data_IF_143488660651
#
_entry.id   IF_143488660651
#
_cell.length_a   1.000
_cell.length_b   1.000
_cell.length_c   1.000
_cell.angle_alpha   90.00
_cell.angle_beta   90.00
_cell.angle_gamma   90.00
#
_symmetry.space_group_name_H-M   'P 1'
#
loop_
_entity.id
_entity.type
_entity.pdbx_description
1 polymer ?
#
# COMPACT_ATOMS: atom_id res chain seq x y z
N UNK A 1 -19.01 -5.80 -11.96
CA UNK A 1 -19.29 -4.58 -11.27
C UNK A 1 -19.32 -4.16 -9.83
N UNK A 2 -18.11 -3.34 -9.21
CA UNK A 2 -18.13 -3.38 -7.71
C UNK A 2 -18.96 -2.18 -7.18
N UNK A 3 -19.10 -2.71 -6.08
CA UNK A 3 -20.44 -2.26 -5.02
C UNK A 3 -20.25 -0.84 -5.51
N UNK A 4 -21.73 -0.10 -5.07
CA UNK A 4 -21.85 1.28 -4.77
C UNK A 4 -21.89 1.49 -3.01
N UNK A 5 -21.37 2.27 -2.91
CA UNK A 5 -20.54 2.54 -1.49
C UNK A 5 -21.62 3.67 -0.86
N UNK A 6 -22.64 3.34 -0.03
CA UNK A 6 -23.38 4.58 0.67
C UNK A 6 -23.46 5.17 2.07
N UNK A 7 -22.39 6.22 2.32
CA UNK A 7 -22.35 6.48 3.45
C UNK A 7 -23.00 7.82 4.07
N UNK A 8 -23.44 7.44 5.17
CA UNK A 8 -24.32 8.36 5.39
C UNK A 8 -25.08 8.65 4.68
N UNK A 9 -26.09 8.15 3.66
CA UNK A 9 -27.07 7.97 2.72
C UNK A 9 -26.43 8.78 1.50
N UNK A 10 -25.56 8.98 1.30
CA UNK A 10 -24.41 9.73 0.23
C UNK A 10 -23.68 8.98 -0.71
N UNK A 11 -23.94 8.64 -1.95
CA UNK A 11 -22.74 8.11 -2.72
C UNK A 11 -21.22 8.36 -2.76
N UNK A 12 -20.58 7.46 -2.59
CA UNK A 12 -18.98 7.91 -2.39
C UNK A 12 -17.99 6.52 -2.05
N UNK A 13 -16.81 6.64 -1.61
CA UNK A 13 -16.02 5.78 -1.41
C UNK A 13 -15.78 5.47 0.26
N UNK A 14 -15.70 4.14 0.78
CA UNK A 14 -15.43 3.35 1.70
C UNK A 14 -14.78 4.87 2.84
N UNK A 15 -15.26 4.55 3.71
CA UNK A 15 -14.75 5.48 4.57
C UNK A 15 -13.77 5.06 5.82
N UNK A 16 -12.98 5.37 6.42
CA UNK A 16 -12.17 5.10 7.47
C UNK A 16 -13.59 4.22 8.58
N UNK A 17 -12.25 2.44 8.46
CA UNK A 17 -13.47 1.85 9.34
C UNK A 17 -13.49 2.17 10.90
N UNK A 18 -12.41 3.14 11.64
CA UNK A 18 -12.44 3.17 12.72
C UNK A 18 -13.95 4.27 12.86
N UNK A 19 -14.25 4.20 12.00
CA UNK A 19 -15.45 5.72 11.64
C UNK A 19 -16.75 4.80 11.81
N UNK A 20 -16.73 3.42 11.35
CA UNK A 20 -17.66 3.26 10.65
C UNK A 20 -18.56 2.73 12.43
N UNK A 21 -20.15 2.97 12.26
CA UNK A 21 -21.06 2.17 13.23
C UNK A 21 -21.78 1.11 13.19
N UNK A 22 -21.88 0.76 11.34
CA UNK A 22 -22.56 -0.14 11.37
C UNK A 22 -22.62 -0.27 9.72
N UNK A 23 -22.11 -1.62 8.93
CA UNK A 23 -22.42 -1.97 7.32
C UNK A 23 -24.03 -2.97 7.06
N UNK A 24 -24.07 -2.60 6.18
CA UNK A 24 -25.07 -3.29 5.25
C UNK A 24 -24.92 -3.24 3.94
N UNK A 25 -25.18 -4.77 3.90
CA UNK A 25 -24.53 -5.12 2.48
C UNK A 25 -25.89 -5.77 2.19
N UNK A 26 -26.65 -4.52 0.83
CA UNK A 26 -27.81 -4.85 0.22
C UNK A 26 -27.54 -5.91 -1.06
N UNK A 27 -27.39 -7.38 -1.49
CA UNK A 27 -27.08 -7.95 -2.34
C UNK A 27 -28.68 -8.46 -3.61
N UNK A 28 -30.07 -8.41 -3.18
CA UNK A 28 -31.15 -8.83 -3.80
C UNK A 28 -31.15 -7.75 -4.51
N UNK A 29 -31.90 -7.99 -5.66
CA UNK A 29 -32.28 -6.85 -6.67
C UNK A 29 -33.46 -5.90 -5.94
N UNK A 30 -34.39 -6.47 -5.13
CA UNK A 30 -35.56 -5.39 -4.62
C UNK A 30 -34.69 -4.51 -3.71
N UNK A 31 -33.84 -4.47 -3.03
CA UNK A 31 -33.11 -3.88 -2.14
C UNK A 31 -32.56 -2.66 -2.68
N UNK A 32 -31.66 -3.21 -3.82
CA UNK A 32 -31.08 -2.20 -4.41
C UNK A 32 -31.47 -1.39 -5.51
N UNK A 33 -32.90 -1.86 -6.01
CA UNK A 33 -33.68 -1.31 -7.25
C UNK A 33 -33.34 0.30 -6.77
N UNK A 34 -33.80 0.74 -5.51
CA UNK A 34 -34.01 2.35 -5.42
C UNK A 34 -32.51 3.25 -5.61
N UNK A 35 -31.39 2.68 -6.31
CA UNK A 35 -30.04 3.30 -6.47
C UNK A 35 -29.90 2.70 -7.45
N UNK A 36 -30.79 2.70 -8.86
CA UNK A 36 -31.21 2.07 -9.86
C UNK A 36 -29.92 1.22 -10.97
N UNK A 37 -28.91 1.96 -11.80
CA UNK A 37 -27.98 0.72 -12.38
C UNK A 37 -26.74 0.84 -11.68
N UNK A 38 -26.86 2.00 -10.93
CA UNK A 38 -25.21 2.16 -9.88
C UNK A 38 -25.82 0.81 -9.30
N UNK A 39 -26.33 0.42 -8.82
CA UNK A 39 -26.63 -0.61 -7.19
C UNK A 39 -26.57 -1.85 -8.13
N UNK A 40 -26.08 -2.68 -9.45
CA UNK A 40 -26.12 -3.69 -10.26
C UNK A 40 -25.14 -4.61 -9.57
N UNK A 41 -23.53 -4.30 -9.42
CA UNK A 41 -23.34 -4.96 -8.46
C UNK A 41 -22.99 -5.07 -6.78
N UNK A 42 -24.15 -4.73 -5.74
CA UNK A 42 -24.96 -4.58 -4.94
C UNK A 42 -24.60 -3.17 -4.40
N UNK A 43 -25.12 -3.12 -3.66
CA UNK A 43 -24.83 -1.83 -2.54
C UNK A 43 -24.20 -2.11 -0.77
N UNK A 44 -23.38 -1.47 -0.48
CA UNK A 44 -22.61 -1.48 0.60
C UNK A 44 -23.58 0.08 1.34
N UNK A 45 -24.31 -0.17 2.38
CA UNK A 45 -24.91 1.00 3.08
C UNK A 45 -23.97 1.03 4.26
N UNK A 46 -23.50 2.01 4.36
CA UNK A 46 -22.19 2.63 5.81
C UNK A 46 -23.18 3.72 6.78
N UNK A 47 -23.41 3.56 7.75
CA UNK A 47 -23.32 4.43 9.32
C UNK A 47 -22.42 4.79 9.52
N UNK A 48 -21.83 6.25 9.75
CA UNK A 48 -20.53 6.56 10.38
C UNK A 48 -20.65 6.59 12.03
N UNK A 49 -20.13 6.86 12.65
CA UNK A 49 -20.09 6.91 14.27
C UNK A 49 -20.34 8.55 14.03
N UNK A 50 -21.88 8.59 15.11
CA UNK A 50 -22.16 10.09 15.20
C UNK A 50 -22.15 10.58 16.81
N UNK A 51 -21.85 11.92 17.07
CA UNK A 51 -21.42 12.56 18.32
C UNK A 51 -22.96 12.00 19.68
N UNK A 52 -22.18 11.50 20.76
CA UNK A 52 -23.49 11.36 21.67
C UNK A 52 -23.45 12.22 23.03
N UNK A 53 -24.70 12.45 23.60
CA UNK A 53 -25.06 13.00 24.61
C UNK A 53 -23.88 12.41 26.06
N UNK A 54 -23.01 13.57 26.25
CA UNK A 54 -22.37 12.92 27.42
C UNK A 54 -21.72 13.92 27.88
N UNK A 55 -20.42 13.48 28.46
CA UNK A 55 -19.36 14.01 28.82
C UNK A 55 -18.13 13.56 27.85
N UNK A 56 -17.19 14.75 27.18
CA UNK A 56 -16.14 14.36 26.77
C UNK A 56 -15.78 12.82 26.62
N UNK A 57 -15.52 12.09 26.39
CA UNK A 57 -14.96 11.13 25.96
C UNK A 57 -14.04 11.24 24.78
N UNK A 58 -12.44 11.40 25.31
CA UNK A 58 -11.53 10.75 24.29
C UNK A 58 -10.93 9.28 24.18
N UNK A 59 -10.92 8.58 22.86
CA UNK A 59 -10.72 7.50 22.61
C UNK A 59 -9.18 7.25 21.94
N UNK A 60 -8.13 7.01 22.17
CA UNK A 60 -6.32 7.35 21.59
C UNK A 60 -6.17 5.84 21.18
N UNK A 61 -5.72 5.37 20.30
CA UNK A 61 -5.42 4.18 20.29
C UNK A 61 -4.27 4.07 19.39
N UNK A 62 -2.95 3.26 19.44
CA UNK A 62 -2.06 3.21 18.53
C UNK A 62 -1.36 1.95 18.15
N UNK A 63 -0.98 1.29 17.32
CA UNK A 63 -0.70 0.12 16.63
C UNK A 63 0.68 0.13 16.27
N UNK A 64 1.57 -0.70 16.50
CA UNK A 64 2.74 -1.03 15.74
C UNK A 64 2.81 -2.34 15.30
N UNK A 65 3.43 -2.57 14.46
CA UNK A 65 3.42 -3.66 13.76
C UNK A 65 4.69 -3.94 12.76
N UNK A 66 5.27 -5.80 12.67
CA UNK A 66 6.32 -5.58 11.97
C UNK A 66 5.74 -6.71 10.85
N UNK A 67 5.92 -6.44 9.46
CA UNK A 67 5.48 -7.71 8.79
C UNK A 67 7.27 -8.04 7.99
N UNK A 68 7.07 -9.31 8.11
CA UNK A 68 8.72 -10.32 7.88
C UNK A 68 8.12 -11.01 6.38
N UNK A 69 8.61 -10.88 5.03
CA UNK A 69 8.77 -11.87 4.24
C UNK A 69 9.05 -13.43 4.74
N UNK A 70 8.21 -13.98 4.31
CA UNK A 70 7.98 -15.29 4.65
C UNK A 70 7.99 -16.29 2.93
N UNK A 71 9.13 -17.43 3.61
CA UNK A 71 8.61 -18.68 2.11
C UNK A 71 9.66 -17.65 0.82
N UNK A 72 10.45 -17.08 0.91
CA UNK A 72 11.10 -16.68 -0.07
C UNK A 72 12.06 -17.98 -0.39
N UNK A 73 12.23 -18.06 -2.09
CA UNK A 73 13.42 -19.55 -2.42
C UNK A 73 14.30 -18.73 -2.49
N UNK A 74 15.39 -19.27 -1.99
CA UNK A 74 16.98 -19.57 -1.53
C UNK A 74 17.24 -18.98 -3.21
N UNK A 75 18.31 -18.57 -3.11
CA UNK A 75 18.88 -17.81 -4.19
C UNK A 75 20.13 -18.53 -4.66
N UNK A 76 20.40 -19.24 -5.60
CA UNK A 76 21.91 -19.53 -6.11
C UNK A 76 22.82 -18.24 -5.28
N UNK A 77 24.10 -18.55 -4.39
CA UNK A 77 25.33 -17.74 -4.34
C UNK A 77 25.84 -18.44 -5.96
N UNK A 78 27.26 -16.98 -6.47
CA UNK A 78 27.97 -17.18 -7.33
C UNK A 78 28.58 -18.76 -7.88
N UNK A 79 29.02 -18.92 -6.91
CA UNK A 79 29.91 -20.57 -7.43
C UNK A 79 28.72 -21.62 -7.94
N UNK A 80 27.82 -22.10 -6.69
CA UNK A 80 26.93 -22.70 -7.73
C UNK A 80 25.90 -22.43 -9.06
N UNK A 81 25.56 -21.49 -8.77
CA UNK A 81 25.26 -20.86 -9.95
C UNK A 81 25.49 -21.15 -11.37
N UNK A 82 27.45 -20.88 -11.41
CA UNK A 82 27.79 -21.01 -12.31
C UNK A 82 28.22 -22.45 -12.49
N UNK A 83 28.23 -22.96 -11.43
CA UNK A 83 28.77 -24.64 -11.74
C UNK A 83 27.17 -25.45 -12.23
N UNK A 84 26.18 -24.89 -11.91
CA UNK A 84 24.75 -25.44 -12.54
C UNK A 84 24.72 -25.17 -13.89
N UNK A 85 24.91 -23.81 -14.32
CA UNK A 85 25.34 -23.74 -15.48
C UNK A 85 25.78 -24.38 -16.59
N UNK A 86 27.19 -24.79 -16.17
CA UNK A 86 28.39 -25.34 -16.89
C UNK A 86 27.57 -26.50 -16.77
N UNK A 87 27.16 -27.28 -15.92
CA UNK A 87 26.76 -28.82 -15.62
C UNK A 87 25.16 -29.15 -17.03
N UNK A 88 24.62 -28.03 -16.85
CA UNK A 88 23.27 -27.74 -18.11
C UNK A 88 23.87 -27.55 -19.31
N UNK A 89 24.91 -27.38 -19.43
CA UNK A 89 26.02 -27.58 -21.10
C UNK A 89 25.59 -26.33 -21.22
N UNK A 90 25.79 -25.25 -20.70
CA UNK A 90 25.84 -23.31 -20.95
C UNK A 90 27.45 -23.20 -21.28
N UNK A 91 27.63 -22.84 -22.58
CA UNK A 91 29.41 -22.85 -22.56
C UNK A 91 29.74 -21.62 -21.83
N UNK A 92 31.10 -21.65 -21.51
CA UNK A 92 31.90 -20.96 -20.32
C UNK A 92 32.66 -19.73 -21.92
N UNK A 93 32.09 -18.59 -21.70
CA UNK A 93 32.57 -17.54 -22.53
C UNK A 93 33.91 -17.13 -21.58
N UNK A 94 34.69 -16.54 -22.27
CA UNK A 94 36.02 -16.30 -21.97
C UNK A 94 36.17 -15.28 -21.06
N UNK A 95 35.11 -14.09 -20.92
CA UNK A 95 34.73 -13.04 -21.08
C UNK A 95 34.14 -13.01 -19.98
N UNK A 96 33.53 -13.62 -19.41
CA UNK A 96 32.54 -14.43 -17.97
C UNK A 96 32.55 -14.06 -16.70
N UNK A 97 34.59 -14.49 -16.88
CA UNK A 97 35.39 -14.61 -15.46
C UNK A 97 34.81 -16.11 -14.99
N UNK A 98 34.24 -16.91 -15.70
CA UNK A 98 33.88 -18.22 -15.13
C UNK A 98 34.93 -19.44 -14.96
N UNK A 99 36.01 -19.10 -15.26
CA UNK A 99 37.09 -19.73 -14.79
C UNK A 99 37.38 -19.60 -13.47
N UNK A 100 37.17 -18.48 -12.59
CA UNK A 100 37.15 -18.43 -11.68
C UNK A 100 36.33 -17.76 -10.71
N UNK A 101 34.96 -18.47 -10.85
CA UNK A 101 34.09 -17.86 -10.27
C UNK A 101 34.32 -17.18 -8.88
N UNK A 102 35.09 -17.67 -7.60
CA UNK A 102 35.13 -17.12 -6.71
C UNK A 102 35.71 -15.60 -6.36
N UNK A 103 36.51 -15.22 -8.02
CA UNK A 103 36.76 -13.82 -7.92
C UNK A 103 35.28 -12.48 -8.32
N UNK A 104 34.53 -13.31 -8.68
CA UNK A 104 33.30 -12.28 -9.50
C UNK A 104 32.41 -12.00 -7.90
N UNK A 105 31.74 -11.29 -8.30
CA UNK A 105 30.25 -10.52 -7.49
C UNK A 105 29.85 -11.65 -6.98
N UNK A 106 28.87 -11.62 -5.96
CA UNK A 106 27.90 -12.74 -5.09
C UNK A 106 27.02 -12.12 -4.39
N UNK A 107 25.91 -11.08 -5.46
CA UNK A 107 24.92 -10.49 -4.64
C UNK A 107 23.85 -11.21 -4.44
N UNK A 108 23.49 -11.28 -3.08
CA UNK A 108 22.58 -11.35 -2.86
C UNK A 108 21.61 -10.47 -2.93
N UNK A 109 20.48 -10.93 -4.31
CA UNK A 109 19.26 -9.66 -4.36
C UNK A 109 18.31 -10.17 -3.41
N UNK A 110 17.86 -11.32 -2.95
CA UNK A 110 17.35 -11.53 -1.83
C UNK A 110 16.65 -10.15 -1.06
N UNK A 111 18.23 -9.97 -0.30
CA UNK A 111 18.29 -9.04 0.89
C UNK A 111 18.22 -7.74 0.54
N UNK A 112 18.64 -7.28 -1.19
CA UNK A 112 18.31 -5.84 -1.73
C UNK A 112 16.85 -5.56 -2.22
N UNK A 113 16.09 -6.31 -2.18
CA UNK A 113 14.77 -6.67 -2.78
C UNK A 113 13.62 -6.17 -1.00
N UNK A 114 14.06 -7.16 -0.31
CA UNK A 114 12.73 -7.37 0.59
C UNK A 114 13.95 -7.26 2.01
N UNK A 115 12.75 -6.53 2.89
CA UNK A 115 12.91 -5.60 3.94
C UNK A 115 11.91 -6.23 4.87
N UNK A 116 12.00 -6.52 6.76
CA UNK A 116 11.02 -6.34 7.86
C UNK A 116 10.10 -4.71 7.37
N UNK A 117 9.21 -4.80 7.29
CA UNK A 117 8.62 -3.48 6.86
C UNK A 117 7.69 -3.34 8.51
N UNK A 118 7.61 -2.10 8.54
CA UNK A 118 7.55 -1.55 9.89
C UNK A 118 5.92 -0.75 9.85
N UNK A 119 4.78 -1.21 10.55
CA UNK A 119 3.52 0.04 10.04
C UNK A 119 3.36 0.56 11.47
N UNK A 120 2.70 2.01 11.21
CA UNK A 120 2.33 2.61 12.75
C UNK A 120 0.85 3.00 12.06
N UNK A 121 0.43 2.81 13.32
CA UNK A 121 -1.20 3.67 13.06
C UNK A 121 -1.49 4.10 14.49
N UNK A 122 -1.80 5.41 14.65
CA UNK A 122 -2.35 6.43 15.21
C UNK A 122 -3.56 6.49 14.98
N UNK A 123 -4.61 7.13 15.99
CA UNK A 123 -6.02 7.11 15.95
C UNK A 123 -6.41 7.70 17.21
N UNK A 124 -6.94 8.78 16.88
CA UNK A 124 -7.76 9.74 17.60
C UNK A 124 -9.28 9.96 17.85
N UNK A 125 -10.09 9.64 19.00
CA UNK A 125 -10.99 10.04 18.61
C UNK A 125 -11.48 10.69 20.16
N UNK A 126 -12.61 11.94 19.82
CA UNK A 126 -13.13 12.70 20.62
C UNK A 126 -14.99 12.81 20.31
N UNK A 127 -15.93 12.68 21.15
CA UNK A 127 -16.93 12.09 21.18
C UNK A 127 -18.23 13.27 22.32
N UNK A 128 -18.75 13.82 22.21
CA UNK A 128 -19.22 14.47 23.52
C UNK A 128 -20.71 15.37 23.09
N UNK A 129 -21.24 16.03 24.14
CA UNK A 129 -22.34 16.74 23.91
C UNK A 129 -23.46 16.94 24.93
N UNK A 130 -24.43 17.77 24.76
CA UNK A 130 -25.38 17.91 25.39
C UNK A 130 -26.79 17.36 24.51
N UNK A 131 -27.92 17.73 24.96
CA UNK A 131 -29.13 17.51 24.18
C UNK A 131 -29.67 18.62 23.03
N UNK A 132 -28.87 20.23 23.51
CA UNK A 132 -28.63 20.89 21.92
C UNK A 132 -27.92 20.38 20.87
N UNK A 133 -26.54 20.03 21.18
CA UNK A 133 -25.27 19.70 20.41
C UNK A 133 -24.68 18.41 20.76
N UNK A 134 -24.25 17.65 20.13
CA UNK A 134 -23.35 16.32 19.90
C UNK A 134 -22.21 16.54 18.95
N UNK A 135 -20.91 16.06 18.93
CA UNK A 135 -19.98 16.17 17.94
C UNK A 135 -19.52 14.33 18.27
N UNK A 136 -18.67 14.22 17.25
CA UNK A 136 -17.68 13.20 16.96
C UNK A 136 -16.41 13.96 15.97
N UNK A 137 -15.60 13.91 16.69
CA UNK A 137 -14.36 14.09 16.07
C UNK A 137 -13.32 12.70 15.94
N UNK A 138 -12.56 12.45 14.95
CA UNK A 138 -11.93 11.41 14.89
C UNK A 138 -10.77 11.95 13.72
N UNK A 139 -8.99 11.87 14.25
CA UNK A 139 -8.34 11.99 13.38
C UNK A 139 -7.30 10.39 13.25
N UNK A 140 -6.69 9.97 12.49
CA UNK A 140 -6.23 8.74 11.85
C UNK A 140 -5.03 9.19 11.04
N UNK A 141 -3.61 9.02 11.80
CA UNK A 141 -2.59 8.67 10.55
C UNK A 141 -2.23 7.15 10.80
N UNK A 142 -1.31 6.60 9.64
CA UNK A 142 -0.72 5.59 9.34
C UNK A 142 0.27 5.95 8.26
N UNK A 143 1.65 5.26 8.81
CA UNK A 143 2.20 5.24 8.13
C UNK A 143 3.41 3.26 8.12
N UNK A 144 2.56 3.04 6.37
CA UNK A 144 2.84 1.56 6.25
C UNK A 144 4.04 1.80 5.20
N UNK A 145 5.16 0.78 5.43
CA UNK A 145 6.50 0.22 4.92
C UNK A 145 5.57 -1.07 4.33
N UNK A 146 6.00 -1.46 2.92
CA UNK A 146 5.55 -2.82 2.45
C UNK A 146 7.18 -3.46 2.44
N UNK A 147 7.08 -4.74 2.74
CA UNK A 147 8.56 -5.36 2.38
C UNK A 147 9.20 -5.02 1.76
N UNK A 148 8.97 -5.46 0.47
CA UNK A 148 9.62 -5.02 -0.79
C UNK A 148 10.18 -3.27 -0.37
N UNK A 149 11.31 -3.40 -0.78
CA UNK A 149 12.31 -1.92 -0.61
C UNK A 149 11.95 -1.38 -1.01
N UNK A 150 11.57 0.37 -0.87
CA UNK A 150 11.34 1.58 -1.53
C UNK A 150 9.60 1.68 -1.63
N UNK A 151 8.49 0.79 -1.24
CA UNK A 151 7.53 0.68 -1.67
C UNK A 151 6.58 1.18 0.03
N UNK A 152 5.58 2.04 0.05
CA UNK A 152 5.03 2.72 1.37
C UNK A 152 3.73 3.02 0.68
N UNK A 153 3.03 3.65 2.07
CA UNK A 153 2.04 4.33 2.28
C UNK A 153 1.34 5.33 3.74
N UNK A 154 1.76 6.56 3.54
CA UNK A 154 1.62 7.26 4.54
C UNK A 154 0.27 8.29 4.37
N UNK A 155 -0.88 7.72 4.87
CA UNK A 155 -2.13 8.40 5.20
C UNK A 155 -2.83 9.04 5.78
N UNK A 156 -3.66 9.77 6.16
CA UNK A 156 -4.04 10.14 7.18
C UNK A 156 -5.38 10.66 6.65
N UNK A 157 -6.89 10.92 7.76
CA UNK A 157 -7.78 11.50 8.38
C UNK A 157 -8.33 12.57 9.26
N UNK A 158 -9.08 13.30 8.85
CA UNK A 158 -9.13 14.28 10.00
C UNK A 158 -10.86 14.04 9.07
N UNK A 159 -11.66 13.79 10.45
CA UNK A 159 -13.64 13.81 10.20
C UNK A 159 -14.21 14.60 11.48
N UNK A 160 -15.15 15.80 11.12
CA UNK A 160 -15.91 15.94 12.18
C UNK A 160 -17.24 15.90 11.93
N UNK A 161 -18.07 14.82 12.55
CA UNK A 161 -19.86 15.11 12.41
C UNK A 161 -19.97 16.07 13.77
N UNK A 162 -20.99 16.21 13.41
CA UNK A 162 -22.26 17.42 14.03
C UNK A 162 -23.35 17.05 14.34
N UNK A 163 -24.14 17.30 15.19
CA UNK A 163 -25.99 17.11 15.17
C UNK A 163 -26.49 18.15 16.29
N UNK A 164 -26.73 19.38 15.59
CA UNK A 164 -27.55 20.29 16.57
C UNK A 164 -29.04 19.93 16.33
N UNK A 165 -29.63 20.47 17.32
CA UNK A 165 -31.25 20.72 18.05
C UNK A 165 -31.53 21.84 17.57
N UNK A 166 -32.03 22.80 16.13
CA UNK A 166 -31.96 23.88 16.37
C UNK A 166 -33.50 24.31 17.31
N UNK A 167 -34.34 23.46 16.91
CA UNK A 167 -35.68 23.19 17.59
C UNK A 167 -36.15 22.02 17.84
N UNK A 168 -37.17 21.85 18.64
CA UNK A 168 -38.21 20.32 18.61
C UNK A 168 -38.47 19.85 17.14
N UNK A 169 -38.25 20.83 16.55
CA UNK A 169 -38.70 20.07 14.85
C UNK A 169 -37.82 20.26 14.02
N UNK A 170 -36.61 20.51 14.23
CA UNK A 170 -35.37 20.76 13.30
C UNK A 170 -34.44 20.88 13.10
N UNK A 171 -33.46 19.35 12.89
CA UNK A 171 -32.38 18.91 13.40
C UNK A 171 -31.30 19.44 12.23
N UNK A 172 -30.18 19.65 12.61
CA UNK A 172 -29.35 20.08 11.65
C UNK A 172 -27.96 18.86 11.53
N UNK A 173 -27.75 18.41 10.82
CA UNK A 173 -26.59 17.47 11.18
C UNK A 173 -25.56 18.17 9.69
N UNK A 174 -24.19 18.18 10.01
CA UNK A 174 -22.67 18.04 9.37
C UNK A 174 -21.89 16.94 9.72
N UNK A 175 -21.47 16.68 8.58
CA UNK A 175 -20.08 15.72 8.49
C UNK A 175 -19.41 16.60 7.70
N UNK A 176 -17.81 16.77 8.09
CA UNK A 176 -16.75 17.02 6.92
C UNK A 176 -15.52 15.89 7.30
N UNK A 177 -15.06 15.51 6.53
CA UNK A 177 -13.67 14.71 6.33
C UNK A 177 -12.89 14.91 5.13
N UNK A 178 -11.71 15.14 5.62
CA UNK A 178 -10.50 15.81 4.91
C UNK A 178 -9.26 14.38 4.87
N UNK A 179 -8.62 14.44 4.16
CA UNK A 179 -7.99 13.09 4.18
C UNK A 179 -6.45 13.66 2.59
N UNK A 180 -5.41 12.85 3.20
CA UNK A 180 -4.82 12.69 1.98
C UNK A 180 -3.93 11.07 1.99
N UNK A 181 -3.45 10.76 1.10
CA UNK A 181 -2.83 9.48 0.53
C UNK A 181 -1.87 9.64 0.03
N UNK A 182 -0.86 9.47 0.27
CA UNK A 182 0.59 9.67 -0.27
C UNK A 182 1.58 7.93 -0.12
N UNK A 183 1.16 7.25 -1.56
CA UNK A 183 1.79 6.12 -1.84
C UNK A 183 2.58 5.70 -2.84
N UNK A 184 3.49 5.08 -2.48
CA UNK A 184 4.40 4.43 -3.69
C UNK A 184 4.28 2.92 -3.12
N UNK A 185 3.59 2.40 -4.47
CA UNK A 185 2.44 0.72 -4.59
C UNK A 185 3.45 -0.17 -5.00
N UNK A 186 4.87 0.16 -5.40
CA UNK A 186 5.58 -0.40 -6.00
C UNK A 186 5.16 -1.62 -6.62
N UNK A 187 4.53 -1.76 -7.66
CA UNK A 187 4.38 -2.33 -9.12
C UNK A 187 3.90 -3.93 -8.64
N UNK A 188 3.39 -4.37 -7.55
CA UNK A 188 3.00 -5.67 -6.84
C UNK A 188 1.75 -5.92 -8.08
N UNK A 189 2.04 -6.12 -9.27
CA UNK A 189 1.23 -6.89 -10.30
C UNK A 189 0.97 -5.78 -10.96
N UNK A 190 1.59 -5.19 -11.56
CA UNK A 190 1.55 -4.17 -12.71
C UNK A 190 2.20 -4.39 -13.89
N UNK A 191 3.57 -4.74 -13.59
CA UNK A 191 4.25 -5.25 -14.82
C UNK A 191 4.95 -6.86 -14.76
N UNK A 192 5.38 -7.27 -15.31
CA UNK A 192 5.99 -8.98 -15.36
C UNK A 192 7.20 -8.90 -14.07
N UNK A 193 7.38 -8.30 -13.16
CA UNK A 193 8.60 -7.67 -12.89
C UNK A 193 8.34 -8.63 -11.40
N UNK A 194 7.26 -9.39 -11.25
CA UNK A 194 6.91 -9.91 -9.21
C UNK A 194 7.99 -11.16 -9.84
N UNK A 195 9.07 -11.52 -11.14
CA UNK A 195 9.47 -12.50 -11.10
C UNK A 195 10.79 -11.97 -11.24
N UNK A 196 11.23 -10.74 -11.68
CA UNK A 196 12.80 -10.22 -12.60
C UNK A 196 13.46 -10.47 -10.80
N UNK A 197 13.21 -10.20 -10.19
CA UNK A 197 14.22 -10.32 -9.02
C UNK A 197 15.33 -11.92 -8.71
N UNK A 198 13.75 -12.76 -9.25
CA UNK A 198 14.40 -14.38 -8.97
C UNK A 198 15.07 -14.99 -10.43
N UNK A 199 15.69 -13.89 -11.76
CA UNK A 199 15.96 -13.60 -12.75
C UNK A 199 17.29 -12.75 -12.74
N UNK A 200 17.70 -12.46 -11.85
CA UNK A 200 18.81 -11.86 -11.23
C UNK A 200 20.16 -12.78 -11.32
N UNK A 201 21.32 -12.61 -11.69
CA UNK A 201 22.25 -13.32 -11.59
C UNK A 201 23.40 -13.23 -10.38
N UNK A 202 23.57 -13.73 -9.73
CA UNK A 202 24.78 -13.24 -8.23
C UNK A 202 25.86 -12.41 -8.85
N UNK A 203 26.30 -12.98 -9.90
CA UNK A 203 27.61 -12.42 -10.28
C UNK A 203 27.51 -10.98 -11.08
N UNK A 204 25.93 -10.57 -11.08
CA UNK A 204 25.62 -8.70 -11.51
C UNK A 204 25.65 -7.97 -10.11
N UNK A 205 26.45 -7.13 -9.86
CA UNK A 205 26.48 -5.73 -8.52
C UNK A 205 25.07 -4.77 -9.00
N UNK A 206 24.66 -4.87 -7.87
CA UNK A 206 23.67 -3.28 -8.11
C UNK A 206 23.84 -1.94 -8.39
N UNK A 207 24.97 -1.86 -8.15
CA UNK A 207 25.86 -0.64 -8.61
C UNK A 207 27.16 -0.82 -9.10
N UNK A 208 27.75 0.10 -10.20
CA UNK A 208 28.40 0.34 -10.49
C UNK A 208 28.77 1.44 -11.18
N UNK A 209 29.80 2.21 -9.96
CA UNK A 209 30.03 3.52 -10.35
C UNK A 209 31.33 4.17 -11.65
N UNK A 210 31.31 3.34 -12.53
CA UNK A 210 31.85 3.39 -13.85
C UNK A 210 31.11 3.09 -15.00
N UNK A 211 29.69 2.90 -14.52
CA UNK A 211 28.70 3.09 -15.77
C UNK A 211 28.10 4.55 -15.79
N UNK A 212 28.39 5.58 -15.69
CA UNK A 212 27.85 6.49 -15.59
C UNK A 212 26.78 6.77 -16.98
N UNK A 213 27.00 6.81 -17.56
CA UNK A 213 25.73 6.34 -19.02
C UNK A 213 24.99 6.08 -18.69
N UNK A 214 24.57 4.76 -17.73
CA UNK A 214 24.01 3.66 -17.09
C UNK A 214 23.59 4.44 -15.53
N UNK A 215 23.50 5.17 -15.36
CA UNK A 215 23.06 6.39 -13.86
C UNK A 215 24.16 5.54 -12.78
N UNK A 216 25.13 5.01 -12.89
CA UNK A 216 25.81 4.10 -12.07
C UNK A 216 25.06 2.48 -11.19
N UNK A 217 24.05 2.36 -12.20
CA UNK A 217 23.50 0.80 -11.82
C UNK A 217 24.45 -0.16 -12.77
N UNK A 218 24.37 -1.46 -12.02
CA UNK A 218 25.51 -2.88 -12.32
C UNK A 218 24.87 -3.12 -13.62
N UNK A 219 25.84 -3.49 -14.97
CA UNK A 219 25.53 -4.04 -15.77
C UNK A 219 25.24 -5.48 -15.63
N UNK A 220 24.34 -6.22 -16.33
CA UNK A 220 24.81 -7.53 -16.79
C UNK A 220 26.06 -7.85 -17.24
N UNK A 221 26.97 -9.14 -16.29
CA UNK A 221 28.05 -9.68 -17.23
C UNK A 221 27.92 -9.82 -18.60
N UNK A 222 29.56 -9.81 -19.30
CA UNK A 222 29.04 -9.77 -20.62
C UNK A 222 29.24 -11.49 -20.51
N UNK A 223 28.19 -12.10 -21.86
CA UNK A 223 28.17 -13.44 -21.86
C UNK A 223 27.24 -14.03 -20.91
N UNK A 224 26.38 -13.07 -19.97
CA UNK A 224 25.07 -14.13 -19.34
C UNK A 224 24.13 -14.15 -20.02
N UNK A 225 23.02 -15.20 -19.92
CA UNK A 225 22.23 -15.80 -20.77
C UNK A 225 20.79 -15.17 -20.30
N UNK A 226 21.01 -14.09 -19.17
CA UNK A 226 19.66 -13.04 -18.76
C UNK A 226 19.88 -11.46 -19.26
N UNK A 227 19.30 -11.01 -19.95
CA UNK A 227 19.57 -9.68 -20.03
C UNK A 227 18.16 -8.80 -20.11
N UNK A 228 17.86 -9.15 -18.35
CA UNK A 228 17.04 -8.52 -17.77
C UNK A 228 17.28 -7.02 -17.08
N UNK A 229 16.59 -5.41 -16.92
CA UNK A 229 17.24 -4.75 -16.57
C UNK A 229 17.68 -4.81 -14.64
N UNK A 230 18.42 -4.44 -14.63
CA UNK A 230 18.90 -4.14 -12.78
C UNK A 230 17.86 -3.69 -12.21
N UNK A 231 17.44 -4.85 -11.27
CA UNK A 231 15.83 -5.04 -10.34
C UNK A 231 16.01 -3.54 -9.54
N UNK A 232 17.43 -3.73 -8.61
CA UNK A 232 17.76 -2.61 -7.85
C UNK A 232 17.05 -1.48 -8.73
N UNK A 233 18.05 -0.72 -9.93
CA UNK A 233 17.72 0.29 -10.65
C UNK A 233 16.47 0.67 -11.25
N UNK A 234 15.25 -0.63 -11.15
CA UNK A 234 13.78 -0.56 -11.51
C UNK A 234 12.91 -0.44 -10.28
N UNK A 235 13.69 -0.82 -9.15
CA UNK A 235 13.11 -0.54 -8.02
C UNK A 235 13.09 1.26 -7.40
N UNK A 236 14.64 1.63 -7.89
CA UNK A 236 14.72 2.68 -7.35
C UNK A 236 14.61 4.37 -8.38
N UNK A 237 14.22 3.61 -9.67
CA UNK A 237 13.34 4.66 -10.98
C UNK A 237 11.83 4.56 -11.42
N UNK A 238 11.15 3.45 -11.00
CA UNK A 238 10.22 3.74 -11.12
C UNK A 238 9.01 4.03 -10.08
N UNK A 239 9.05 5.44 -9.23
CA UNK A 239 8.85 5.62 -8.04
C UNK A 239 7.48 6.57 -8.70
N UNK A 240 6.52 5.57 -8.67
CA UNK A 240 5.26 6.37 -9.14
C UNK A 240 4.68 6.94 -7.57
N UNK A 241 5.03 8.49 -6.95
CA UNK A 241 4.46 8.72 -5.80
C UNK A 241 3.30 9.29 -6.07
N UNK A 242 2.23 8.35 -5.90
CA UNK A 242 0.35 9.09 -6.48
C UNK A 242 0.01 9.94 -4.56
N UNK A 243 -0.02 10.84 -4.63
CA UNK A 243 -0.28 12.19 -3.92
C UNK A 243 -1.95 12.59 -4.32
N UNK A 244 -2.81 11.63 -2.98
CA UNK A 244 -4.02 12.45 -3.34
C UNK A 244 -4.52 13.13 -2.22
N UNK A 245 -5.43 14.17 -2.35
CA UNK A 245 -6.16 14.81 -0.90
C UNK A 245 -7.73 15.03 -1.47
N UNK A 246 -8.34 15.11 -0.37
CA UNK A 246 -9.94 14.56 -1.01
C UNK A 246 -10.52 15.45 0.34
N UNK A 247 -11.29 15.96 -0.01
CA UNK A 247 -12.38 16.31 0.84
C UNK A 247 -14.01 15.88 0.62
N UNK A 248 -14.69 15.91 1.83
CA UNK A 248 -16.32 15.31 1.82
C UNK A 248 -16.95 15.81 2.68
N UNK A 249 -17.75 16.97 2.06
CA UNK A 249 -18.98 17.29 2.72
C UNK A 249 -20.39 17.02 2.53
N UNK A 250 -20.88 16.48 4.10
CA UNK A 250 -22.31 16.11 3.95
C UNK A 250 -22.88 17.20 5.18
N UNK A 251 -24.26 17.70 4.59
CA UNK A 251 -25.39 18.37 5.72
C UNK A 251 -26.34 18.03 5.92
#
# INVERSE_FOLDING_TARGET
ADPLWIVDGVPGSAPNFNDIESIEILKDAASTAIYGARGAGGVILVTTKKGKIGKLSINARVNFGIETPIDLPDMLHTVDFIDRKLAAGFPNNPNSGWDNPASLPDTDWEDLVWRNAFRQNYFLQMTGGNEKTTFNMSAEFYKNQFIERYSFEDAGNFRVASQTNISKRVKFSEILTVGFNNTDPHLYGQTNNDYVYYRQVPTMVPYDNTNEAGGGWGKHPAGGYYEGPNHVATLMSHHENERRFWARANA
#
